data_IF_243192533212
#
_entry.id   IF_243192533212
#
_cell.length_a   1.000
_cell.length_b   1.000
_cell.length_c   1.000
_cell.angle_alpha   90.00
_cell.angle_beta   90.00
_cell.angle_gamma   90.00
#
_symmetry.space_group_name_H-M   'P 1'
#
loop_
_entity.id
_entity.type
_entity.pdbx_description
1 polymer ?
#
# COMPACT_ATOMS: atom_id res chain seq x y z
N UNK A 1 -4.93 -7.45 7.24
CA UNK A 1 -5.53 -5.98 7.71
C UNK A 1 -6.14 -5.60 6.41
N UNK A 2 -7.52 -5.56 6.15
CA UNK A 2 -8.05 -4.39 5.14
C UNK A 2 -7.42 -3.30 4.99
N UNK A 3 -7.43 -2.76 3.29
CA UNK A 3 -6.76 -1.33 3.54
C UNK A 3 -7.58 -0.31 3.91
N UNK A 4 -9.22 -0.82 4.46
CA UNK A 4 -10.08 0.20 5.15
C UNK A 4 -9.32 0.32 6.41
N UNK A 5 -8.76 -0.89 7.24
CA UNK A 5 -8.10 -0.87 8.80
C UNK A 5 -7.19 0.49 8.64
N UNK A 6 -6.34 0.19 7.46
CA UNK A 6 -5.15 0.84 7.44
C UNK A 6 -5.10 2.19 7.08
N UNK A 7 -6.67 2.54 6.55
CA UNK A 7 -6.72 4.03 6.61
C UNK A 7 -7.03 4.62 7.58
N UNK A 8 -8.31 3.80 8.62
CA UNK A 8 -9.04 4.42 9.50
C UNK A 8 -7.52 4.51 10.30
N UNK A 9 -6.54 3.88 10.07
CA UNK A 9 -5.47 4.48 11.56
C UNK A 9 -4.75 5.60 10.92
N UNK A 10 -4.58 5.71 9.67
CA UNK A 10 -3.44 7.09 9.25
C UNK A 10 -3.87 7.84 10.19
N UNK A 11 -5.85 7.88 8.96
CA UNK A 11 -6.71 9.06 9.50
C UNK A 11 -6.37 9.38 11.46
N UNK A 12 -6.23 8.46 12.10
CA UNK A 12 -6.11 8.51 13.16
C UNK A 12 -5.27 9.36 14.06
N UNK A 13 -4.16 8.83 13.13
CA UNK A 13 -3.20 9.84 13.53
C UNK A 13 -2.54 11.42 12.59
N UNK A 14 -4.27 11.71 12.28
CA UNK A 14 -3.96 12.87 11.41
C UNK A 14 -2.76 12.94 10.58
N UNK A 15 -3.16 12.04 9.87
CA UNK A 15 -2.34 12.20 8.43
C UNK A 15 -3.04 12.88 6.72
N UNK A 16 -2.64 13.38 6.81
CA UNK A 16 -3.00 14.54 5.61
C UNK A 16 -3.05 13.58 3.94
N UNK A 17 -2.08 13.12 3.89
CA UNK A 17 -1.10 12.54 2.61
C UNK A 17 -0.41 11.38 3.20
N UNK A 18 -0.74 10.43 2.00
CA UNK A 18 -0.03 9.32 1.87
C UNK A 18 0.77 9.01 0.66
N UNK A 19 2.00 8.41 0.70
CA UNK A 19 2.61 7.83 -0.37
C UNK A 19 2.36 6.19 -0.98
N UNK A 20 1.57 6.36 -2.02
CA UNK A 20 1.57 4.56 -2.52
C UNK A 20 2.63 4.36 -3.43
N UNK A 21 3.63 3.38 -2.91
CA UNK A 21 4.58 3.24 -3.36
C UNK A 21 4.94 1.58 -3.93
N UNK A 22 4.71 1.28 -5.41
CA UNK A 22 4.91 -0.16 -5.84
C UNK A 22 6.40 -0.25 -6.39
N UNK A 23 6.85 -1.70 -5.89
CA UNK A 23 8.32 -1.65 -5.39
C UNK A 23 8.46 -3.38 -5.65
N UNK A 24 9.96 -3.84 -5.72
CA UNK A 24 10.35 -5.22 -5.15
C UNK A 24 10.78 -5.24 -4.61
N UNK A 25 11.17 -6.20 -3.56
CA UNK A 25 12.20 -6.74 -2.70
C UNK A 25 13.65 -7.53 -3.90
N UNK A 26 14.33 -7.56 -3.02
CA UNK A 26 15.81 -8.18 -3.57
C UNK A 26 15.41 -9.76 -4.67
N UNK A 27 14.58 -10.47 -4.17
CA UNK A 27 13.73 -11.66 -4.71
C UNK A 27 13.21 -11.27 -5.71
N UNK A 28 12.71 -10.05 -6.11
CA UNK A 28 12.09 -9.92 -7.89
C UNK A 28 10.40 -10.12 -7.02
N UNK A 29 9.87 -9.94 -6.14
CA UNK A 29 8.53 -10.20 -5.70
C UNK A 29 8.13 -8.93 -5.04
N UNK A 30 7.21 -8.45 -6.18
CA UNK A 30 5.97 -7.10 -6.27
C UNK A 30 6.00 -6.95 -4.76
N UNK A 31 5.27 -5.38 -4.65
CA UNK A 31 4.75 -5.52 -3.33
C UNK A 31 4.69 -3.91 -3.44
N UNK A 32 3.30 -3.59 -2.59
CA UNK A 32 3.25 -2.17 -2.27
C UNK A 32 2.91 -1.70 -1.24
N UNK A 33 3.55 -0.39 -1.28
CA UNK A 33 4.17 0.47 0.23
C UNK A 33 3.51 1.93 0.22
N UNK A 34 2.74 2.10 1.51
CA UNK A 34 2.19 3.09 1.97
C UNK A 34 3.52 3.95 2.81
N UNK A 35 3.48 5.40 2.35
CA UNK A 35 4.46 5.85 2.82
C UNK A 35 3.92 7.35 3.33
N UNK A 36 4.98 7.91 4.68
CA UNK A 36 4.45 9.14 5.18
C UNK A 36 5.36 10.34 3.88
N UNK A 37 4.98 11.54 4.09
CA UNK A 37 5.92 12.33 3.65
C UNK A 37 7.77 12.78 3.63
N UNK A 38 7.86 11.90 4.41
CA UNK A 38 9.63 11.73 4.66
C UNK A 38 9.88 10.27 3.93
N UNK A 39 9.39 9.42 3.84
CA UNK A 39 9.61 8.36 3.38
C UNK A 39 9.50 6.98 4.27
N UNK A 40 8.50 7.38 5.29
CA UNK A 40 8.62 6.20 6.17
C UNK A 40 7.52 5.33 5.50
N UNK A 41 8.11 3.91 6.19
CA UNK A 41 7.01 2.97 5.92
C UNK A 41 6.00 3.01 6.99
N UNK A 42 4.24 3.25 6.55
CA UNK A 42 3.60 3.11 7.51
C UNK A 42 2.74 2.11 7.54
N UNK A 43 2.45 1.19 5.65
CA UNK A 43 2.11 -0.22 5.83
C UNK A 43 2.22 -1.23 4.62
N UNK A 44 2.30 -1.92 4.25
CA UNK A 44 2.81 -2.76 3.12
C UNK A 44 2.14 -4.11 2.67
N UNK A 45 1.91 -4.39 1.91
CA UNK A 45 1.31 -5.46 1.20
C UNK A 45 2.36 -6.33 0.05
N UNK A 46 2.21 -7.65 0.11
CA UNK A 46 3.02 -8.52 -1.19
C UNK A 46 1.50 -8.36 -2.13
N UNK A 47 1.95 -8.14 -3.37
CA UNK A 47 0.46 -8.27 -4.66
C UNK A 47 0.28 -9.62 -4.65
N UNK A 48 1.00 -10.48 -4.48
CA UNK A 48 0.75 -12.00 -4.60
C UNK A 48 -0.59 -12.40 -3.63
N UNK A 49 -0.34 -12.25 -2.20
CA UNK A 49 -0.99 -12.02 -0.89
C UNK A 49 -2.76 -11.53 -1.38
N UNK A 50 -3.08 -10.52 -2.21
CA UNK A 50 -4.25 -10.07 -2.09
C UNK A 50 -4.42 -8.68 -1.99
N UNK A 51 -5.37 -8.38 -2.10
CA UNK A 51 -5.89 -6.62 -1.52
C UNK A 51 -6.29 -7.22 0.01
N UNK A 52 -6.64 -7.53 1.10
CA UNK A 52 -7.09 -8.29 2.01
C UNK A 52 -5.59 -8.09 3.24
N UNK A 53 -4.51 -8.22 2.63
CA UNK A 53 -3.22 -8.86 3.08
C UNK A 53 -2.27 -7.57 3.82
N UNK A 54 -2.79 -6.02 4.07
CA UNK A 54 -1.96 -5.25 4.47
C UNK A 54 -1.44 -5.48 5.84
N UNK A 55 -0.18 -5.08 5.92
CA UNK A 55 0.73 -5.15 7.15
C UNK A 55 1.23 -3.98 7.62
N UNK A 56 0.92 -3.68 8.98
CA UNK A 56 2.31 -2.54 9.89
C UNK A 56 2.75 -3.43 11.02
N UNK A 57 3.77 -2.68 11.43
CA UNK A 57 5.24 -2.44 10.68
C UNK A 57 5.79 -3.92 10.97
N UNK A 58 6.99 -3.92 9.95
CA UNK A 58 8.17 -3.41 9.08
C UNK A 58 7.97 -3.98 8.01
N UNK A 59 8.21 -3.84 6.77
CA UNK A 59 9.01 -4.63 5.55
C UNK A 59 10.13 -4.94 5.50
N UNK A 60 10.35 -5.91 4.67
CA UNK A 60 12.25 -6.28 4.36
C UNK A 60 12.43 -5.41 4.00
N UNK A 61 12.15 -4.49 3.02
CA UNK A 61 12.62 -3.31 2.31
C UNK A 61 12.92 -2.37 3.56
N UNK A 62 11.74 -1.58 4.42
CA UNK A 62 12.18 -0.62 5.33
C UNK A 62 11.87 0.93 4.47
N UNK A 63 11.60 1.71 5.10
CA UNK A 63 11.61 3.40 4.63
C UNK A 63 12.46 3.92 4.01
N UNK A 64 12.49 5.07 3.15
CA UNK A 64 13.39 5.42 2.71
C UNK A 64 13.76 6.70 3.20
N UNK A 65 15.33 7.24 2.77
CA UNK A 65 15.55 8.71 3.21
C UNK A 65 14.58 9.75 2.01
N UNK A 66 13.61 9.87 1.18
CA UNK A 66 12.65 10.57 1.04
C UNK A 66 12.08 9.49 -0.04
N UNK A 67 10.38 10.37 -0.32
CA UNK A 67 9.27 9.72 -0.86
C UNK A 67 10.41 8.95 -2.15
N UNK A 68 10.23 8.20 -2.98
CA UNK A 68 10.56 7.67 -3.79
C UNK A 68 10.03 8.51 -5.06
N UNK A 69 10.51 8.37 -6.27
CA UNK A 69 10.65 9.42 -7.58
C UNK A 69 9.07 8.78 -7.98
N UNK A 70 8.57 7.46 -7.75
CA UNK A 70 7.55 6.75 -8.55
C UNK A 70 6.23 6.64 -7.61
N UNK A 71 6.61 7.14 -6.64
CA UNK A 71 5.36 7.02 -5.21
C UNK A 71 4.57 8.13 -5.63
N UNK A 72 2.83 7.42 -5.47
CA UNK A 72 2.07 8.77 -6.31
C UNK A 72 1.12 9.14 -4.68
N UNK A 73 0.98 10.49 -4.47
CA UNK A 73 0.55 11.01 -3.13
C UNK A 73 -0.75 10.45 -3.45
N UNK A 74 -1.66 9.90 -2.15
CA UNK A 74 -2.90 10.37 -1.96
C UNK A 74 -3.23 11.42 -0.95
N UNK A 75 -4.78 12.23 -0.93
CA UNK A 75 -5.06 12.68 0.17
C UNK A 75 -5.89 12.26 0.67
N UNK A 76 -5.38 11.83 1.76
CA UNK A 76 -6.70 11.60 2.88
C UNK A 76 -7.06 12.79 3.93
N UNK A 77 -7.00 14.39 3.71
CA UNK A 77 -7.34 15.12 4.36
C UNK A 77 -8.97 15.03 4.45
N UNK A 78 -9.41 14.73 3.16
CA UNK A 78 -10.98 14.50 2.55
C UNK A 78 -11.90 13.45 3.25
N UNK A 79 -11.05 12.57 4.33
CA UNK A 79 -11.44 11.28 5.59
C UNK A 79 -11.46 10.28 4.85
N UNK A 80 -12.41 9.49 5.69
CA UNK A 80 -12.04 7.57 5.49
C UNK A 80 -13.15 7.39 4.21
N UNK A 81 -14.15 7.80 3.66
CA UNK A 81 -14.86 7.82 2.96
C UNK A 81 -13.99 7.75 1.34
N UNK A 82 -13.66 9.01 1.10
CA UNK A 82 -12.77 9.78 0.24
C UNK A 82 -11.26 8.76 -0.37
N UNK A 83 -10.85 8.31 0.88
CA UNK A 83 -9.70 7.63 0.72
C UNK A 83 -9.76 6.29 1.07
N UNK A 84 -11.15 5.34 1.13
CA UNK A 84 -10.82 4.38 0.90
C UNK A 84 -11.30 4.04 -0.56
N UNK A 85 -12.06 4.61 -1.08
CA UNK A 85 -12.77 4.81 -2.64
C UNK A 85 -11.60 5.07 -3.57
N UNK A 86 -10.27 6.26 -3.07
CA UNK A 86 -9.60 6.15 -3.95
C UNK A 86 -8.22 4.99 -3.90
N UNK A 87 -7.80 4.48 -2.49
CA UNK A 87 -6.80 3.81 -2.46
C UNK A 87 -7.51 2.36 -2.80
N UNK A 88 -8.77 2.39 -2.40
CA UNK A 88 -9.18 0.98 -2.30
C UNK A 88 -9.37 0.58 -3.93
N UNK A 89 -9.72 1.30 -4.85
CA UNK A 89 -10.13 0.71 -5.70
C UNK A 89 -8.43 0.91 -6.79
N UNK A 90 -7.48 1.70 -6.40
CA UNK A 90 -6.27 1.41 -7.10
C UNK A 90 -5.57 0.10 -6.20
N UNK A 91 -5.90 -0.51 -5.44
CA UNK A 91 -5.20 -1.40 -4.38
C UNK A 91 -5.87 -2.73 -5.18
N UNK A 92 -7.27 -2.63 -5.64
CA UNK A 92 -8.30 -3.87 -6.34
C UNK A 92 -7.37 -3.44 -8.05
N UNK A 93 -6.83 -2.72 -8.48
CA UNK A 93 -6.98 -2.35 -9.98
C UNK A 93 -5.23 -3.30 -10.10
N UNK A 94 -4.38 -2.61 -9.07
CA UNK A 94 -3.07 -3.12 -8.83
C UNK A 94 -3.34 -4.55 -8.71
N UNK A 95 -4.19 -5.12 -8.14
CA UNK A 95 -4.45 -6.95 -7.65
C UNK A 95 -4.51 -7.60 -9.32
N UNK A 96 -5.36 -6.65 -10.18
CA UNK A 96 -6.28 -7.38 -11.21
C UNK A 96 -5.32 -7.34 -12.74
N UNK A 97 -4.08 -7.02 -12.45
CA UNK A 97 -2.82 -6.63 -13.34
C UNK A 97 -2.32 -8.22 -13.17
N UNK A 98 -2.37 -8.96 -11.97
CA UNK A 98 -1.57 -10.27 -11.93
C UNK A 98 -2.18 -11.12 -12.32
N UNK A 99 -1.51 -11.50 -13.58
CA UNK A 99 -1.74 -13.28 -13.90
C UNK A 99 -2.62 -13.75 -12.98
N UNK A 100 -3.81 -14.81 -13.53
CA UNK A 100 -4.61 -15.92 -12.23
C UNK A 100 -3.27 -16.86 -11.77
N UNK A 101 -3.34 -16.41 -10.47
CA UNK A 101 -2.34 -17.49 -9.85
C UNK A 101 -2.81 -19.21 -11.04
N UNK A 102 -1.68 -19.69 -11.30
CA UNK A 102 -1.77 -20.93 -12.08
C UNK A 102 -2.66 -22.18 -11.13
N UNK A 103 -3.38 -23.03 -11.89
CA UNK A 103 -4.27 -23.76 -11.36
C UNK A 103 -3.62 -24.92 -9.78
N UNK A 104 -2.30 -24.55 -9.86
CA UNK A 104 -1.52 -25.84 -8.96
C UNK A 104 -1.23 -25.47 -8.00
N UNK A 105 -1.52 -24.03 -7.93
CA UNK A 105 -1.67 -23.82 -5.68
C UNK A 105 -2.62 -24.30 -4.99
N UNK A 106 -3.68 -25.04 -5.42
CA UNK A 106 -4.99 -25.42 -4.65
C UNK A 106 -4.49 -26.76 -3.57
#
# INVERSE_FOLDING_TARGET
MDIDQVIRDLISKAMNSVWVYQTANSYGKEMVQLLDSQGNELAWRWLSDGCAAWQAPSSVIGGYTNVPAGASEYDLSHGFEYASITLGTEDCANYSELPPRPDWCC
#
